data_IF_719003362402
#
_entry.id   IF_719003362402
#
_cell.length_a   1.000
_cell.length_b   1.000
_cell.length_c   1.000
_cell.angle_alpha   90.00
_cell.angle_beta   90.00
_cell.angle_gamma   90.00
#
_symmetry.space_group_name_H-M   'P 1'
#
loop_
_entity.id
_entity.type
_entity.pdbx_description
1 polymer ?
#
# COMPACT_ATOMS: atom_id res chain seq x y z
N UNK A 1 15.27 -17.78 15.32
CA UNK A 1 14.31 -16.80 14.33
C UNK A 1 15.32 -17.23 12.91
N UNK A 2 14.25 -17.55 12.12
CA UNK A 2 14.54 -17.39 10.64
C UNK A 2 15.08 -15.49 10.44
N UNK A 3 16.37 -15.64 10.16
CA UNK A 3 16.64 -14.42 8.97
C UNK A 3 15.62 -14.07 7.95
N UNK A 4 15.32 -12.75 7.44
CA UNK A 4 14.38 -12.84 6.50
C UNK A 4 15.34 -12.92 5.08
N UNK A 5 16.53 -12.87 5.12
CA UNK A 5 17.25 -13.41 3.84
C UNK A 5 17.47 -14.85 3.52
N UNK A 6 16.94 -16.00 4.62
CA UNK A 6 17.25 -17.03 4.20
C UNK A 6 16.05 -17.38 3.88
N UNK A 7 14.83 -16.97 3.66
CA UNK A 7 13.17 -16.84 3.38
C UNK A 7 13.75 -17.42 1.23
N UNK A 8 14.00 -16.64 0.68
CA UNK A 8 14.42 -16.67 -0.60
C UNK A 8 15.55 -16.13 -1.52
N UNK A 9 15.41 -16.02 -2.77
CA UNK A 9 16.68 -15.29 -3.34
C UNK A 9 15.87 -14.44 -4.44
N UNK A 10 16.25 -13.54 -4.66
CA UNK A 10 17.33 -12.54 -4.13
C UNK A 10 17.73 -12.26 -2.86
N UNK A 11 19.11 -12.61 -2.06
CA UNK A 11 19.32 -12.41 -0.58
C UNK A 11 18.82 -10.44 -0.31
N UNK A 12 19.31 -9.63 -1.29
CA UNK A 12 19.38 -8.29 -1.80
C UNK A 12 17.73 -7.69 -1.43
N UNK A 13 16.79 -8.72 -2.55
CA UNK A 13 15.58 -8.24 -1.99
C UNK A 13 15.30 -8.46 -0.48
N UNK A 14 15.34 -9.08 0.04
CA UNK A 14 14.61 -9.51 1.45
C UNK A 14 15.34 -8.44 2.55
N UNK A 15 17.25 -7.79 2.43
CA UNK A 15 17.77 -7.22 3.07
C UNK A 15 16.96 -5.48 2.19
N UNK A 16 16.60 -5.44 1.49
CA UNK A 16 15.79 -4.09 1.08
C UNK A 16 14.42 -4.31 2.03
N UNK A 17 13.72 -5.18 1.93
CA UNK A 17 12.55 -5.41 2.81
C UNK A 17 12.21 -5.66 4.17
N UNK A 18 13.44 -5.99 4.68
CA UNK A 18 13.74 -5.84 6.16
C UNK A 18 14.25 -3.57 6.11
N UNK A 19 14.90 -3.02 5.82
CA UNK A 19 14.90 -1.99 5.41
C UNK A 19 13.94 -0.87 5.62
N UNK A 20 13.30 -1.13 4.29
CA UNK A 20 11.82 -0.34 3.93
C UNK A 20 10.71 -0.41 5.22
N UNK A 21 10.67 -2.08 5.61
CA UNK A 21 10.28 -1.77 6.78
C UNK A 21 10.47 -0.70 8.21
N UNK A 22 11.59 -0.56 8.42
CA UNK A 22 12.33 0.03 9.20
C UNK A 22 11.69 1.72 9.20
N UNK A 23 11.49 1.50 8.35
CA UNK A 23 11.26 3.30 7.53
C UNK A 23 9.87 3.32 7.60
N UNK A 24 8.89 4.21 8.80
CA UNK A 24 8.09 4.84 8.64
C UNK A 24 7.36 5.52 7.87
N UNK A 25 6.66 5.34 6.64
CA UNK A 25 5.56 5.26 5.54
C UNK A 25 4.60 5.40 5.40
N UNK A 26 3.84 6.04 6.25
CA UNK A 26 1.89 6.20 6.32
C UNK A 26 1.76 7.25 4.82
N UNK A 27 0.67 6.75 4.68
CA UNK A 27 0.13 7.82 3.34
C UNK A 27 0.18 9.14 4.27
N UNK A 28 0.35 9.98 3.34
CA UNK A 28 0.26 11.51 3.39
C UNK A 28 1.70 12.09 4.47
N UNK A 29 2.73 10.92 4.98
CA UNK A 29 3.81 10.66 5.57
C UNK A 29 5.19 10.19 5.02
N UNK A 30 5.75 10.60 4.19
CA UNK A 30 6.35 9.40 2.42
C UNK A 30 7.22 10.22 2.77
N UNK A 31 8.25 11.53 3.17
CA UNK A 31 9.44 12.20 3.02
C UNK A 31 10.05 11.34 3.22
N UNK A 32 10.16 10.14 4.34
CA UNK A 32 11.50 9.25 5.25
C UNK A 32 11.94 8.28 4.19
N UNK A 33 10.66 7.67 3.26
CA UNK A 33 11.09 6.20 2.45
C UNK A 33 11.63 7.31 0.95
N UNK A 34 11.19 8.38 0.62
CA UNK A 34 11.56 8.92 -0.21
C UNK A 34 13.25 9.12 -0.50
N UNK A 35 13.57 10.31 0.33
CA UNK A 35 14.58 10.55 1.15
C UNK A 35 16.04 9.57 0.90
N UNK A 36 15.39 8.18 1.49
CA UNK A 36 15.84 6.89 1.55
C UNK A 36 16.29 6.56 0.09
N UNK A 37 15.22 6.30 -0.83
CA UNK A 37 15.15 5.82 -2.05
C UNK A 37 15.60 6.38 -2.76
N UNK A 38 15.82 7.76 -3.04
CA UNK A 38 16.65 8.95 -3.49
C UNK A 38 18.11 8.96 -3.17
N UNK A 39 18.02 8.86 -2.25
CA UNK A 39 19.90 8.49 -1.72
C UNK A 39 20.28 7.12 -2.34
N UNK A 40 19.58 6.03 -1.94
CA UNK A 40 19.72 4.40 -2.23
C UNK A 40 20.18 4.73 -4.23
N UNK A 41 19.16 4.95 -4.76
CA UNK A 41 19.41 5.62 -6.15
C UNK A 41 20.86 6.35 -6.93
N UNK A 42 20.97 7.37 -6.19
CA UNK A 42 22.13 8.63 -6.13
C UNK A 42 23.85 7.44 -5.98
N UNK A 43 23.46 6.66 -5.15
CA UNK A 43 24.55 5.75 -4.33
C UNK A 43 24.98 4.91 -5.38
N UNK A 44 24.19 4.40 -6.38
CA UNK A 44 24.22 3.52 -7.64
C UNK A 44 24.42 4.57 -8.96
N UNK A 45 24.57 5.67 -8.30
CA UNK A 45 24.92 6.92 -9.82
C UNK A 45 23.64 6.93 -10.57
N UNK A 46 22.91 6.68 -10.50
CA UNK A 46 21.44 6.82 -11.29
C UNK A 46 20.81 8.19 -10.87
N UNK A 47 20.46 9.12 -11.89
CA UNK A 47 19.53 10.43 -11.68
C UNK A 47 18.25 10.14 -11.03
N UNK A 48 18.16 11.35 -10.43
CA UNK A 48 17.10 10.93 -9.71
C UNK A 48 15.81 12.30 -9.72
N UNK A 49 14.83 12.19 -10.10
CA UNK A 49 14.18 13.64 -9.91
C UNK A 49 12.59 14.03 -8.67
N UNK A 50 12.56 14.57 -8.28
CA UNK A 50 11.44 14.43 -7.60
C UNK A 50 10.51 15.76 -7.91
N UNK A 51 8.90 15.62 -8.36
CA UNK A 51 8.41 16.18 -8.77
C UNK A 51 7.67 17.33 -7.51
N UNK A 52 6.66 18.74 -7.88
CA UNK A 52 5.62 19.30 -6.66
C UNK A 52 4.29 18.31 -5.42
N UNK A 53 4.18 16.93 -6.29
CA UNK A 53 3.35 16.02 -6.05
C UNK A 53 3.87 15.40 -4.61
N UNK A 54 5.38 15.68 -4.78
CA UNK A 54 6.08 14.42 -3.83
C UNK A 54 6.75 12.90 -4.59
N UNK A 55 6.10 12.38 -6.02
CA UNK A 55 6.66 11.46 -6.85
C UNK A 55 7.94 11.59 -7.07
N UNK A 56 8.64 10.60 -7.04
CA UNK A 56 10.08 10.16 -7.43
C UNK A 56 10.05 9.41 -8.51
N UNK A 57 11.11 9.91 -9.38
CA UNK A 57 11.47 9.22 -10.74
C UNK A 57 13.41 8.87 -10.44
N UNK A 58 13.56 7.98 -11.08
CA UNK A 58 15.09 7.33 -10.98
C UNK A 58 15.15 7.28 -12.52
N UNK A 59 15.93 7.50 -13.43
CA UNK A 59 16.24 7.01 -14.45
C UNK A 59 17.90 6.43 -15.10
N UNK A 60 16.90 5.07 -15.64
CA UNK A 60 18.20 4.27 -15.69
C UNK A 60 18.10 4.32 -17.02
N UNK A 61 19.52 4.92 -18.37
CA UNK A 61 19.75 4.55 -19.47
C UNK A 61 19.80 3.21 -20.00
N UNK A 62 19.25 3.73 -21.16
CA UNK A 62 19.98 2.59 -21.93
C UNK A 62 21.05 2.83 -22.93
N UNK A 63 21.97 2.12 -23.02
CA UNK A 63 23.11 1.86 -22.85
C UNK A 63 23.48 1.72 -24.72
N UNK A 64 22.49 1.16 -25.95
CA UNK A 64 22.68 1.04 -26.97
C UNK A 64 21.82 1.68 -28.15
N UNK A 65 21.87 1.86 -29.07
CA UNK A 65 21.32 2.69 -30.13
C UNK A 65 20.18 3.25 -30.07
N UNK A 66 19.42 1.80 -30.43
CA UNK A 66 17.80 1.51 -30.54
C UNK A 66 17.47 1.64 -28.95
N UNK A 67 17.10 2.96 -28.51
CA UNK A 67 16.88 2.75 -27.12
C UNK A 67 14.90 2.53 -27.25
N UNK A 68 14.27 1.58 -26.02
CA UNK A 68 12.93 1.72 -25.62
C UNK A 68 13.32 2.06 -24.48
N UNK A 69 12.56 2.67 -23.81
CA UNK A 69 11.98 3.29 -22.22
C UNK A 69 10.93 2.41 -22.19
N UNK A 70 10.54 1.94 -21.06
CA UNK A 70 9.61 1.41 -19.88
C UNK A 70 9.40 2.28 -18.77
N UNK A 71 8.42 2.78 -18.27
CA UNK A 71 7.76 3.09 -16.97
C UNK A 71 7.89 1.39 -15.57
N UNK A 72 8.40 1.46 -14.49
CA UNK A 72 8.28 0.58 -13.76
C UNK A 72 7.75 1.09 -12.44
N UNK A 73 6.63 1.12 -12.19
CA UNK A 73 5.85 1.85 -11.04
C UNK A 73 5.17 0.96 -10.07
N UNK A 74 5.45 1.69 -8.75
CA UNK A 74 5.15 1.20 -7.31
C UNK A 74 4.59 2.74 -6.60
N UNK A 75 3.74 2.15 -5.50
CA UNK A 75 3.62 3.53 -4.81
C UNK A 75 4.46 3.03 -3.38
N UNK A 76 5.09 4.49 -2.55
CA UNK A 76 5.47 4.49 -1.44
C UNK A 76 5.08 4.03 -0.03
N UNK A 77 3.68 4.64 0.00
CA UNK A 77 2.86 4.67 1.02
C UNK A 77 2.84 3.15 1.59
N UNK A 78 2.12 3.09 2.83
CA UNK A 78 0.81 1.97 3.26
C UNK A 78 0.14 2.45 3.99
N UNK A 79 -0.98 1.53 3.88
CA UNK A 79 -1.70 1.83 5.05
C UNK A 79 -1.34 1.77 6.14
N UNK A 80 -1.66 2.47 7.59
CA UNK A 80 -1.48 2.38 9.05
C UNK A 80 -2.20 1.73 9.61
N UNK A 81 -2.61 0.40 9.66
CA UNK A 81 -3.42 0.17 10.48
C UNK A 81 -3.15 -0.95 11.73
N UNK A 82 -3.68 -1.04 13.06
CA UNK A 82 -2.97 -1.87 14.15
C UNK A 82 -4.46 -2.18 14.76
N UNK A 83 -3.92 -3.94 15.23
CA UNK A 83 -5.37 -4.09 16.28
C UNK A 83 -5.58 -3.86 17.38
N UNK A 84 -6.43 -3.34 17.79
CA UNK A 84 -7.15 -3.29 19.25
C UNK A 84 -5.71 -3.18 20.06
N UNK A 85 -5.41 -2.47 21.18
CA UNK A 85 -4.86 -2.88 22.24
C UNK A 85 -3.10 -2.61 21.76
N UNK A 86 -3.00 -2.63 20.80
CA UNK A 86 -1.03 -2.70 19.76
C UNK A 86 -1.03 -1.15 19.94
N UNK A 87 0.51 -1.47 21.12
CA UNK A 87 0.96 0.30 21.33
C UNK A 87 2.19 0.40 20.22
N UNK A 88 1.73 0.94 19.23
CA UNK A 88 2.50 1.11 17.42
C UNK A 88 2.29 2.76 16.97
N UNK A 89 3.30 3.54 17.16
CA UNK A 89 3.14 4.62 16.74
C UNK A 89 3.69 4.84 15.34
N UNK A 90 3.23 4.82 14.18
CA UNK A 90 3.70 4.69 12.61
C UNK A 90 4.07 6.32 12.20
N UNK A 91 4.65 7.17 12.73
CA UNK A 91 5.08 7.71 12.68
C UNK A 91 6.40 7.91 12.78
N UNK A 92 7.13 6.77 13.89
CA UNK A 92 8.62 6.80 14.02
C UNK A 92 9.19 5.27 14.35
N UNK A 93 7.67 4.44 14.75
CA UNK A 93 8.45 3.47 15.63
C UNK A 93 8.61 2.27 13.92
N UNK A 94 9.52 1.50 13.71
CA UNK A 94 9.55 0.21 12.65
C UNK A 94 8.77 -0.80 13.44
N UNK A 95 8.18 -0.97 11.83
CA UNK A 95 7.34 -2.14 11.94
C UNK A 95 8.27 -3.68 12.59
N UNK A 96 7.67 -4.50 13.32
CA UNK A 96 7.93 -6.10 14.00
C UNK A 96 7.45 -6.96 12.98
N UNK A 97 8.43 -7.63 12.24
CA UNK A 97 7.89 -8.61 11.39
C UNK A 97 8.05 -10.20 12.03
N UNK A 98 7.26 -10.55 11.69
CA UNK A 98 7.42 -11.89 12.23
C UNK A 98 7.16 -13.24 10.94
N UNK A 99 7.62 -14.33 11.30
CA UNK A 99 7.61 -15.62 9.75
C UNK A 99 6.66 -16.26 10.41
N UNK A 100 5.75 -16.39 9.94
CA UNK A 100 4.26 -17.16 10.38
C UNK A 100 4.59 -18.53 9.21
N UNK A 101 3.81 -19.70 9.99
CA UNK A 101 3.25 -20.76 8.70
C UNK A 101 2.63 -21.03 8.96
N UNK A 102 1.59 -20.55 7.72
CA UNK A 102 0.47 -21.19 7.11
C UNK A 102 0.12 -21.98 5.75
N UNK A 103 -0.57 -23.38 5.93
CA UNK A 103 -1.06 -24.03 5.21
C UNK A 103 0.54 -25.05 4.72
N UNK A 104 1.62 -25.28 5.52
CA UNK A 104 2.76 -25.57 5.47
C UNK A 104 3.89 -24.83 5.02
N UNK A 105 3.43 -23.60 4.59
CA UNK A 105 4.02 -22.31 3.31
C UNK A 105 4.24 -21.42 4.65
N UNK A 106 5.72 -20.63 4.29
CA UNK A 106 6.47 -19.12 5.13
C UNK A 106 5.75 -18.35 5.03
N UNK A 107 4.98 -17.50 5.48
CA UNK A 107 4.64 -16.45 4.98
C UNK A 107 5.17 -14.98 5.81
N UNK A 108 5.74 -13.90 5.25
CA UNK A 108 6.04 -13.01 6.56
C UNK A 108 4.58 -11.77 6.73
N UNK A 109 4.47 -11.61 7.88
CA UNK A 109 4.03 -10.26 8.44
C UNK A 109 4.43 -9.33 9.23
N UNK A 110 3.65 -8.86 9.95
CA UNK A 110 3.75 -7.55 10.67
C UNK A 110 3.14 -8.00 12.29
N UNK A 111 3.77 -7.73 13.56
CA UNK A 111 3.19 -7.96 14.93
C UNK A 111 1.88 -7.19 15.15
N UNK A 112 0.80 -7.68 14.64
CA UNK A 112 -0.52 -6.95 15.11
C UNK A 112 -0.88 -5.39 14.22
N UNK A 113 0.10 -4.78 13.43
CA UNK A 113 -0.09 -3.75 12.37
C UNK A 113 -0.12 -4.72 10.89
N UNK A 114 -0.54 -3.65 10.05
CA UNK A 114 -0.40 -3.67 8.57
C UNK A 114 1.17 -3.79 8.11
N UNK A 115 1.66 -5.03 7.09
CA UNK A 115 2.58 -5.25 6.76
C UNK A 115 3.46 -4.56 5.68
N UNK A 116 2.57 -3.54 4.84
CA UNK A 116 2.90 -2.70 4.12
C UNK A 116 3.39 -3.47 3.13
N UNK A 117 3.18 -4.93 2.97
CA UNK A 117 3.94 -5.79 1.82
C UNK A 117 2.93 -4.77 0.41
N UNK A 118 2.12 -3.91 0.54
CA UNK A 118 1.56 -3.54 -1.19
C UNK A 118 2.09 -2.31 -0.44
N UNK A 119 2.49 -0.98 -1.17
CA UNK A 119 3.40 -1.29 -2.55
C UNK A 119 4.78 -1.74 -2.06
N UNK A 120 5.24 -2.07 -0.67
CA UNK A 120 6.45 -2.26 -0.27
C UNK A 120 7.33 -3.97 -0.97
N UNK A 121 6.79 -4.47 -1.76
CA UNK A 121 7.16 -5.52 -2.27
C UNK A 121 7.71 -4.98 -3.78
N UNK A 122 6.64 -3.88 -4.38
CA UNK A 122 7.41 -3.21 -5.70
C UNK A 122 8.36 -2.79 -5.41
N UNK A 123 8.39 -1.80 -4.39
CA UNK A 123 9.49 -1.04 -3.79
C UNK A 123 10.99 -2.03 -4.15
N UNK A 124 10.86 -2.71 -3.06
CA UNK A 124 12.22 -3.94 -3.06
C UNK A 124 12.97 -4.21 -4.54
N UNK A 125 11.95 -4.87 -5.14
CA UNK A 125 12.00 -5.13 -6.88
C UNK A 125 12.43 -4.19 -6.91
N UNK A 126 12.51 -2.94 -7.36
CA UNK A 126 12.90 -1.76 -7.56
C UNK A 126 14.13 -1.27 -7.33
N UNK A 127 14.32 -1.37 -5.93
CA UNK A 127 15.51 -1.33 -5.18
C UNK A 127 16.42 -2.51 -5.99
N UNK A 128 16.30 -3.91 -5.57
CA UNK A 128 17.36 -4.68 -6.03
C UNK A 128 17.53 -4.81 -7.82
N UNK A 129 16.64 -4.15 -8.56
CA UNK A 129 16.91 -3.76 -9.71
C UNK A 129 17.72 -3.20 -10.11
N UNK A 130 17.86 -1.75 -9.53
CA UNK A 130 19.00 -0.97 -9.63
C UNK A 130 20.28 -1.32 -8.94
N UNK A 131 20.48 -2.11 -7.73
CA UNK A 131 21.69 -2.73 -7.64
C UNK A 131 22.22 -3.77 -8.46
N UNK A 132 21.48 -4.31 -9.01
CA UNK A 132 21.73 -5.70 -9.64
C UNK A 132 22.49 -5.00 -11.36
N UNK A 133 21.92 -4.09 -11.51
CA UNK A 133 22.47 -3.26 -12.65
C UNK A 133 23.91 -2.80 -12.76
N UNK A 134 23.65 -1.89 -10.96
CA UNK A 134 25.06 -0.98 -11.00
C UNK A 134 26.15 -2.34 -10.85
N UNK A 135 26.01 -2.97 -10.38
CA UNK A 135 26.98 -4.62 -10.17
C UNK A 135 27.07 -5.13 -11.43
N UNK A 136 26.28 -4.93 -12.44
CA UNK A 136 26.95 -5.40 -13.89
C UNK A 136 26.09 -6.82 -13.57
N UNK A 137 25.50 -7.38 -13.11
CA UNK A 137 24.70 -8.78 -13.00
C UNK A 137 23.61 -8.85 -13.83
N UNK A 138 22.99 -7.69 -13.80
CA UNK A 138 21.67 -7.63 -14.97
C UNK A 138 22.14 -6.60 -16.01
N UNK A 139 21.96 -6.58 -17.54
CA UNK A 139 22.34 -6.08 -18.33
C UNK A 139 21.27 -5.95 -18.85
N UNK A 140 20.65 -4.34 -19.82
CA UNK A 140 19.10 -4.38 -20.74
C UNK A 140 19.55 -3.75 -21.84
N UNK A 141 20.86 -3.48 -22.22
CA UNK A 141 21.10 -3.02 -23.38
C UNK A 141 20.22 -2.02 -24.33
N UNK A 142 19.46 -2.46 -24.99
CA UNK A 142 18.42 -1.14 -25.95
C UNK A 142 17.44 -0.78 -24.83
N UNK A 143 17.05 -1.17 -23.33
CA UNK A 143 16.15 -0.73 -22.46
C UNK A 143 16.40 0.01 -21.48
N UNK A 144 15.98 1.33 -21.35
CA UNK A 144 16.03 1.96 -20.49
C UNK A 144 14.60 2.30 -19.62
N UNK A 145 15.25 2.31 -18.02
CA UNK A 145 13.91 2.27 -17.28
C UNK A 145 13.41 3.77 -16.62
N UNK A 146 12.21 4.32 -16.76
CA UNK A 146 12.07 5.09 -15.62
C UNK A 146 11.57 4.78 -14.46
N UNK A 147 11.76 4.61 -13.44
CA UNK A 147 11.52 3.98 -11.96
C UNK A 147 10.92 5.04 -11.18
N UNK A 148 9.35 5.00 -11.42
CA UNK A 148 8.07 6.39 -10.79
C UNK A 148 7.86 5.20 -9.32
N UNK A 149 8.12 5.92 -8.63
CA UNK A 149 7.87 5.79 -7.18
C UNK A 149 6.73 7.43 -6.54
N UNK A 150 5.58 6.73 -6.76
CA UNK A 150 3.89 7.42 -6.26
C UNK A 150 4.05 7.60 -5.21
N UNK A 151 3.40 8.54 -4.60
CA UNK A 151 2.77 9.09 -2.78
C UNK A 151 1.36 9.23 -3.20
N UNK A 152 1.24 8.68 -1.33
CA UNK A 152 -0.28 8.87 -1.50
C UNK A 152 -1.43 8.13 -2.45
N UNK A 153 -0.96 6.73 -2.72
CA UNK A 153 -2.13 5.64 -3.22
C UNK A 153 -3.28 5.67 -2.42
N UNK A 154 -3.45 5.33 -0.88
CA UNK A 154 -4.30 4.36 -0.33
C UNK A 154 -5.24 5.76 0.01
N UNK A 155 -5.01 7.19 0.39
CA UNK A 155 -5.63 8.07 0.64
C UNK A 155 -6.31 8.95 -0.40
N UNK A 156 -6.27 7.87 -1.86
CA UNK A 156 -6.97 8.62 -3.11
C UNK A 156 -6.21 8.96 -4.37
N UNK A 157 -4.90 8.12 -4.37
CA UNK A 157 -4.55 8.11 -5.73
C UNK A 157 -3.66 9.62 -5.95
N UNK A 158 -3.33 10.38 -4.93
CA UNK A 158 -2.87 12.17 -4.98
C UNK A 158 -1.79 12.25 -5.65
N UNK A 159 -0.49 11.34 -5.61
CA UNK A 159 0.45 11.60 -6.39
C UNK A 159 0.39 11.27 -7.85
N UNK A 160 -0.59 9.86 -8.12
CA UNK A 160 -0.61 9.84 -9.15
C UNK A 160 -1.26 10.90 -10.15
N UNK A 161 -2.66 11.54 -9.55
CA UNK A 161 -2.94 12.37 -10.01
C UNK A 161 -2.75 13.56 -10.45
N UNK A 162 -1.78 14.14 -9.48
CA UNK A 162 -0.75 15.40 -9.57
C UNK A 162 0.44 15.26 -10.45
N UNK A 163 1.26 14.10 -11.13
CA UNK A 163 2.13 14.04 -11.72
C UNK A 163 2.67 15.00 -12.75
N UNK A 164 3.81 15.27 -12.64
CA UNK A 164 4.11 16.46 -13.59
C UNK A 164 4.68 15.89 -14.88
N UNK A 165 3.74 16.39 -15.82
CA UNK A 165 3.74 15.91 -17.31
C UNK A 165 5.12 15.73 -17.80
N UNK A 166 5.95 16.04 -17.42
CA UNK A 166 7.85 15.65 -17.83
C UNK A 166 8.55 15.36 -16.82
N UNK A 167 7.76 14.63 -15.84
CA UNK A 167 8.72 13.86 -15.21
C UNK A 167 8.99 12.28 -15.87
N UNK A 168 8.16 11.62 -16.40
CA UNK A 168 8.37 10.25 -17.37
C UNK A 168 8.58 10.68 -18.79
N UNK A 169 9.13 9.63 -18.73
CA UNK A 169 9.51 10.01 -20.46
C UNK A 169 9.56 8.37 -21.14
N UNK A 170 8.59 7.50 -20.85
CA UNK A 170 7.91 6.38 -21.52
C UNK A 170 7.09 6.47 -21.70
N UNK A 171 6.36 5.27 -23.06
CA UNK A 171 5.43 5.14 -23.62
C UNK A 171 4.49 3.50 -23.20
N UNK A 172 5.10 2.72 -22.54
CA UNK A 172 4.74 1.63 -21.24
C UNK A 172 4.76 1.66 -19.74
N UNK A 173 3.94 1.50 -19.13
CA UNK A 173 3.86 1.55 -17.84
C UNK A 173 3.82 -0.29 -17.40
N UNK A 174 4.41 -0.49 -16.79
CA UNK A 174 4.29 -1.73 -15.76
C UNK A 174 4.14 -1.48 -14.17
N UNK A 175 2.61 -1.55 -14.20
CA UNK A 175 2.60 -1.11 -12.60
C UNK A 175 3.06 -2.61 -11.54
N UNK A 176 3.29 -2.47 -10.21
CA UNK A 176 3.97 -3.64 -9.77
C UNK A 176 2.93 -3.73 -8.28
N UNK A 177 2.15 -3.14 -8.64
CA UNK A 177 0.59 -3.15 -7.37
C UNK A 177 -0.25 -4.73 -7.28
N UNK A 178 0.17 -5.03 -8.37
CA UNK A 178 -0.95 -6.72 -8.63
C UNK A 178 -0.18 -7.89 -7.04
N UNK A 179 -1.49 -7.72 -6.41
CA UNK A 179 -1.51 -8.77 -5.34
C UNK A 179 -1.23 -10.61 -5.61
N UNK A 180 -1.82 -10.81 -6.87
CA UNK A 180 -1.96 -12.00 -7.72
C UNK A 180 -0.88 -12.66 -8.48
N UNK A 181 -0.31 -13.16 -8.07
CA UNK A 181 1.29 -14.03 -8.83
C UNK A 181 0.72 -14.62 -10.23
N UNK A 182 -0.13 -14.95 -10.28
CA UNK A 182 -1.20 -15.77 -11.48
C UNK A 182 -1.59 -15.10 -12.68
N UNK A 183 -1.91 -13.53 -12.25
CA UNK A 183 -2.28 -12.61 -12.89
C UNK A 183 -1.54 -11.03 -13.56
N UNK A 184 -2.36 -10.80 -14.68
CA UNK A 184 -1.86 -9.40 -15.18
C UNK A 184 -3.26 -8.80 -15.01
N UNK A 185 -3.23 -7.51 -14.31
CA UNK A 185 -4.04 -6.77 -14.59
C UNK A 185 -3.91 -5.82 -15.90
N UNK A 186 -5.56 -5.65 -16.47
CA UNK A 186 -5.24 -5.02 -17.82
C UNK A 186 -6.45 -3.77 -17.57
N UNK A 187 -6.91 -3.84 -16.57
CA UNK A 187 -8.13 -2.55 -16.52
C UNK A 187 -8.90 -2.68 -14.74
N UNK A 188 -8.86 -1.78 -14.06
CA UNK A 188 -9.66 -1.02 -12.88
C UNK A 188 -10.66 -0.64 -12.77
N UNK A 189 -11.16 -0.74 -12.10
CA UNK A 189 -12.47 0.08 -11.70
C UNK A 189 -12.48 1.77 -10.80
N UNK A 190 -13.08 2.70 -11.54
CA UNK A 190 -12.70 3.87 -10.79
C UNK A 190 -13.43 4.24 -9.16
N UNK A 191 -13.31 5.12 -8.39
CA UNK A 191 -13.36 5.28 -7.27
C UNK A 191 -13.54 6.64 -7.35
N UNK A 192 -14.99 6.60 -6.33
CA UNK A 192 -15.56 7.90 -5.47
C UNK A 192 -15.94 7.97 -4.10
N UNK A 193 -15.68 8.95 -3.42
CA UNK A 193 -16.01 9.17 -1.57
C UNK A 193 -17.49 9.89 -1.59
N UNK A 194 -18.37 9.17 -1.34
CA UNK A 194 -19.49 9.98 -1.11
C UNK A 194 -19.75 10.39 0.46
N UNK A 195 -20.29 11.74 0.62
CA UNK A 195 -20.85 11.98 2.57
C UNK A 195 -22.03 12.13 2.94
N UNK A 196 -22.22 11.68 3.38
CA UNK A 196 -23.74 11.60 3.71
C UNK A 196 -24.02 12.14 5.14
N UNK A 197 -24.61 13.70 5.15
CA UNK A 197 -25.04 13.98 6.88
C UNK A 197 -26.22 13.78 6.97
N UNK A 198 -26.76 13.19 7.83
CA UNK A 198 -27.92 13.06 8.48
C UNK A 198 -28.60 13.92 10.25
N UNK A 199 -29.14 15.33 10.23
CA UNK A 199 -29.52 16.30 10.86
C UNK A 199 -29.96 15.29 12.11
N UNK A 200 -29.75 15.22 13.34
CA UNK A 200 -30.25 13.92 14.64
C UNK A 200 -30.19 15.50 15.36
N UNK A 201 -31.74 15.27 15.56
CA UNK A 201 -32.88 16.11 16.91
C UNK A 201 -33.03 15.41 18.45
N UNK A 202 -31.75 15.45 19.19
CA UNK A 202 -32.07 14.88 20.15
C UNK A 202 -32.76 15.47 20.82
N UNK A 203 -34.27 14.54 21.21
CA UNK A 203 -35.42 14.66 22.53
C UNK A 203 -34.76 14.51 23.84
N UNK A 204 -34.82 15.71 25.07
CA UNK A 204 -34.12 14.80 26.12
C UNK A 204 -35.34 13.98 26.97
N UNK A 205 -34.92 12.53 27.51
CA UNK A 205 -36.08 11.48 27.81
C UNK A 205 -36.40 12.41 29.25
N UNK A 206 -37.63 12.09 29.25
CA UNK A 206 -38.95 12.32 30.21
C UNK A 206 -38.07 11.48 31.18
N UNK A 207 -37.77 11.85 32.78
CA UNK A 207 -37.86 11.13 33.77
C UNK A 207 -39.09 9.43 33.92
N UNK A 208 -40.07 10.07 33.95
CA UNK A 208 -41.15 9.39 33.62
C UNK A 208 -41.83 8.40 33.18
N UNK A 209 -40.40 7.95 31.90
CA UNK A 209 -40.99 6.69 31.19
C UNK A 209 -39.76 5.62 31.96
N UNK A 210 -40.59 4.46 32.57
CA UNK A 210 -39.82 3.17 32.38
C UNK A 210 -38.99 2.39 31.39
N UNK A 211 -37.97 3.63 30.64
CA UNK A 211 -37.52 2.83 29.57
C UNK A 211 -35.79 2.25 30.05
N UNK A 212 -35.69 0.70 29.61
CA UNK A 212 -34.54 0.17 29.96
C UNK A 212 -33.57 0.62 29.11
N UNK A 213 -32.50 1.37 28.69
CA UNK A 213 -31.31 1.11 27.33
C UNK A 213 -30.74 0.07 27.47
N UNK A 214 -30.61 -0.67 26.41
CA UNK A 214 -30.13 -1.71 25.76
C UNK A 214 -29.17 -1.25 24.44
N UNK A 215 -28.04 -1.64 24.88
CA UNK A 215 -26.85 -1.58 23.54
C UNK A 215 -27.00 -2.88 22.86
N UNK A 216 -27.43 -2.48 21.60
CA UNK A 216 -27.10 -3.58 20.75
C UNK A 216 -25.95 -3.63 19.28
N UNK A 217 -25.30 -4.04 19.66
CA UNK A 217 -23.79 -4.55 18.01
C UNK A 217 -24.02 -5.73 17.70
N UNK A 218 -23.14 -5.70 16.25
CA UNK A 218 -23.63 -6.66 15.08
C UNK A 218 -21.82 -7.03 15.39
N UNK A 219 -21.36 -8.21 15.58
CA UNK A 219 -19.97 -8.47 14.99
C UNK A 219 -19.73 -10.19 14.84
N UNK A 220 -18.55 -10.29 14.43
CA UNK A 220 -18.18 -11.19 14.04
C UNK A 220 -18.50 -12.02 12.46
N UNK A 221 -18.68 -10.83 11.21
CA UNK A 221 -18.85 -10.79 10.52
C UNK A 221 -17.09 -10.79 9.87
N UNK A 222 -17.16 -11.77 8.48
CA UNK A 222 -15.68 -11.63 7.76
C UNK A 222 -15.26 -11.12 7.53
N UNK A 223 -16.03 -9.36 7.77
CA UNK A 223 -15.52 -8.25 6.81
C UNK A 223 -14.66 -8.34 5.57
N UNK A 224 -13.67 -7.69 4.86
CA UNK A 224 -13.55 -7.82 3.28
C UNK A 224 -12.86 -6.78 2.88
N UNK A 225 -12.18 -6.16 1.71
CA UNK A 225 -12.00 -5.32 1.01
C UNK A 225 -13.33 -5.03 0.05
N UNK A 226 -13.66 -3.82 0.29
CA UNK A 226 -14.72 -3.13 -0.61
C UNK A 226 -15.05 -3.28 -1.40
N UNK A 227 -13.53 -3.38 -2.47
CA UNK A 227 -13.89 -3.54 -3.89
C UNK A 227 -13.94 -5.28 -4.51
N UNK A 228 -12.45 -5.71 -3.94
CA UNK A 228 -12.48 -7.10 -4.24
C UNK A 228 -12.94 -8.11 -4.21
N UNK A 229 -13.83 -7.95 -2.56
CA UNK A 229 -14.61 -9.14 -2.08
C UNK A 229 -15.96 -8.58 -1.95
N UNK A 230 -16.77 -7.79 -2.79
CA UNK A 230 -18.08 -6.82 -2.81
C UNK A 230 -18.85 -8.01 -3.72
N UNK A 231 -18.56 -9.20 -4.37
CA UNK A 231 -18.76 -10.25 -5.31
C UNK A 231 -19.15 -11.49 -4.47
N UNK A 232 -18.57 -11.57 -3.27
CA UNK A 232 -18.63 -12.96 -2.45
C UNK A 232 -20.10 -12.78 -1.32
N UNK A 233 -20.69 -11.24 -1.12
CA UNK A 233 -22.09 -11.81 -0.99
C UNK A 233 -22.27 -11.74 0.96
N UNK A 234 -20.92 -11.13 1.32
CA UNK A 234 -20.23 -11.12 2.97
C UNK A 234 -21.38 -9.82 3.24
N UNK A 235 -21.89 -10.51 4.84
CA UNK A 235 -22.55 -8.85 5.15
C UNK A 235 -22.01 -7.82 5.77
N UNK A 236 -22.95 -6.82 5.44
CA UNK A 236 -22.37 -5.60 6.42
C UNK A 236 -22.78 -5.05 7.11
N UNK A 237 -22.16 -5.14 8.56
CA UNK A 237 -22.86 -4.65 9.63
C UNK A 237 -23.60 -3.19 9.98
N UNK A 238 -23.09 -2.49 9.28
CA UNK A 238 -24.34 -1.65 9.11
C UNK A 238 -25.27 -1.51 8.32
N UNK A 239 -25.17 -2.48 7.85
CA UNK A 239 -26.77 -2.45 6.83
C UNK A 239 -27.35 -3.40 7.52
N UNK A 240 -27.19 -4.30 8.11
CA UNK A 240 -27.60 -5.56 9.14
C UNK A 240 -28.15 -4.48 10.13
N UNK A 241 -27.52 -3.79 11.27
CA UNK A 241 -27.77 -3.23 12.23
C UNK A 241 -29.39 -2.22 11.95
N UNK A 242 -29.19 -1.22 10.68
CA UNK A 242 -29.94 -0.78 10.39
C UNK A 242 -31.20 -1.47 9.84
N UNK A 243 -31.27 -2.77 8.98
CA UNK A 243 -32.30 -3.77 8.92
C UNK A 243 -32.91 -3.76 10.65
N UNK A 244 -32.19 -4.46 11.29
CA UNK A 244 -33.04 -4.92 12.89
C UNK A 244 -33.47 -3.58 12.96
N UNK A 245 -32.91 -2.03 13.34
CA UNK A 245 -33.60 -1.75 13.62
C UNK A 245 -35.09 -1.07 12.80
N UNK A 246 -34.66 -1.28 11.86
CA UNK A 246 -36.01 -0.85 10.70
C UNK A 246 -36.95 -1.82 10.73
N UNK A 247 -36.54 -3.15 11.21
CA UNK A 247 -37.75 -4.28 11.53
C UNK A 247 -38.09 -3.98 12.99
N UNK A 248 -37.61 -3.44 13.84
CA UNK A 248 -38.15 -3.44 15.75
C UNK A 248 -39.10 -2.44 15.61
N UNK A 249 -38.74 -1.24 14.80
CA UNK A 249 -39.61 0.10 14.20
C UNK A 249 -40.79 -0.03 13.59
N UNK A 250 -40.74 -1.42 12.88
CA UNK A 250 -42.14 -1.66 12.18
C UNK A 250 -43.27 -2.25 13.28
N UNK A 251 -44.20 -1.42 13.86
CA UNK A 251 -45.26 -2.19 14.39
C UNK A 251 -46.17 -2.86 13.20
#
# INVERSE_FOLDING_TARGET
MSKLIDLGQPSEFWEYFEQITKIPRCSEHEEKVRIYLKKEAERFGFETQVDNAGNLVVRIPAYEKQKQKVVLQCHIDMVCEKNEGIAHDFSKDPLKLQVVNIDNEKWVSAEGTTLGADNGVGICYLLTLMQKIHSRELNFGSLGFDLLFTVDEEMGLKGAFRIDKDLINGNNLINLDAEDEDAVIIGCAGGRVSFFHVKNEMDELKKEEDLIPIRLFVSGLLGGHSGVDINLGRGNALKLIGQILWKLDKK
#
